data_IF_144399228661
#
_entry.id   IF_144399228661
#
_cell.length_a   1.000
_cell.length_b   1.000
_cell.length_c   1.000
_cell.angle_alpha   90.00
_cell.angle_beta   90.00
_cell.angle_gamma   90.00
#
_symmetry.space_group_name_H-M   'P 1'
#
loop_
_entity.id
_entity.type
_entity.pdbx_description
1 polymer ?
#
# COMPACT_ATOMS: atom_id res chain seq x y z
N UNK A 1 20.82 64.36 1.98
CA UNK A 1 20.81 63.03 2.08
C UNK A 1 19.73 62.13 3.02
N UNK A 2 18.80 61.97 2.08
CA UNK A 2 17.63 61.24 3.26
C UNK A 2 17.78 59.88 2.70
N UNK A 3 17.72 59.65 4.35
CA UNK A 3 17.53 57.62 4.74
C UNK A 3 15.88 57.66 4.69
N UNK A 4 15.67 56.54 3.78
CA UNK A 4 14.93 55.70 4.17
C UNK A 4 15.13 54.04 4.02
N UNK A 5 14.92 54.02 5.55
CA UNK A 5 14.62 52.30 5.60
C UNK A 5 13.23 51.89 5.34
N UNK A 6 12.97 50.87 4.21
CA UNK A 6 12.16 50.03 3.72
C UNK A 6 12.06 48.96 4.60
N UNK A 7 10.77 48.99 5.68
CA UNK A 7 11.03 47.72 6.02
C UNK A 7 9.21 47.27 5.73
N UNK A 8 9.97 45.80 4.45
CA UNK A 8 8.84 45.15 4.20
C UNK A 8 8.33 43.87 4.89
N UNK A 9 7.36 44.30 5.76
CA UNK A 9 6.30 43.48 6.47
C UNK A 9 6.20 41.75 5.41
N UNK A 10 7.07 41.05 5.97
CA UNK A 10 6.57 39.68 5.32
C UNK A 10 5.71 38.95 6.55
N UNK A 11 3.98 39.01 5.84
CA UNK A 11 3.37 38.32 6.30
C UNK A 11 3.30 37.10 5.97
N UNK A 12 3.92 36.09 6.63
CA UNK A 12 3.95 34.40 6.49
C UNK A 12 2.94 34.31 7.24
N UNK A 13 1.63 34.43 5.93
CA UNK A 13 0.46 33.66 6.16
C UNK A 13 0.33 32.28 6.27
N UNK A 14 0.17 31.57 7.32
CA UNK A 14 0.38 30.20 7.51
C UNK A 14 -1.73 30.05 7.03
N UNK A 15 -1.81 30.19 5.83
CA UNK A 15 -2.85 29.44 5.35
C UNK A 15 -2.41 28.43 5.39
N UNK A 16 -3.55 27.68 6.77
CA UNK A 16 -3.71 26.03 6.33
C UNK A 16 -4.75 25.83 5.36
N UNK A 17 -3.32 25.23 4.43
CA UNK A 17 -3.79 24.65 2.77
C UNK A 17 -4.21 23.71 3.37
N UNK A 18 -5.80 24.07 2.91
CA UNK A 18 -6.86 22.91 2.89
C UNK A 18 -6.30 21.76 2.34
N UNK A 19 -5.77 20.26 3.01
CA UNK A 19 -5.35 19.26 2.18
C UNK A 19 -6.25 18.57 0.67
N UNK A 20 -5.41 18.88 0.04
CA UNK A 20 -6.27 18.85 -1.48
C UNK A 20 -6.57 16.99 -1.58
N UNK A 21 -8.11 16.98 -2.21
CA UNK A 21 -9.05 15.88 -2.04
C UNK A 21 -7.99 14.54 -3.14
N UNK A 22 -6.99 14.87 -3.73
CA UNK A 22 -6.57 14.11 -5.00
C UNK A 22 -7.04 14.06 -5.90
N UNK A 23 -6.22 13.19 -6.90
CA UNK A 23 -6.97 13.87 -8.33
C UNK A 23 -7.26 12.48 -8.98
N UNK A 24 -6.59 11.07 -8.62
CA UNK A 24 -7.28 10.19 -8.89
C UNK A 24 -6.50 8.82 -8.12
N UNK A 25 -7.86 7.99 -8.15
CA UNK A 25 -7.74 6.83 -7.22
C UNK A 25 -6.91 5.51 -8.97
N UNK A 26 -6.08 4.54 -8.27
CA UNK A 26 -6.10 3.21 -9.09
C UNK A 26 -6.19 1.94 -8.23
N UNK A 27 -6.58 1.13 -8.95
CA UNK A 27 -6.59 -0.48 -8.39
C UNK A 27 -6.70 -1.02 -9.49
N UNK A 28 -5.56 -2.84 -9.33
CA UNK A 28 -5.54 -3.58 -10.53
C UNK A 28 -6.82 -4.28 -10.60
N UNK A 29 -7.29 -5.05 -11.26
CA UNK A 29 -8.05 -6.22 -11.68
C UNK A 29 -7.82 -7.36 -11.10
N UNK A 30 -6.19 -7.79 -11.30
CA UNK A 30 -5.64 -8.70 -10.84
C UNK A 30 -6.53 -9.93 -11.70
N UNK A 31 -6.73 -9.85 -12.81
CA UNK A 31 -7.38 -10.71 -13.60
C UNK A 31 -6.38 -11.35 -14.77
N UNK A 32 -6.48 -12.68 -15.17
CA UNK A 32 -5.31 -13.37 -15.90
C UNK A 32 -5.29 -12.29 -17.34
N UNK A 33 -6.18 -10.79 -17.52
CA UNK A 33 -5.45 -9.95 -18.11
C UNK A 33 -5.04 -8.91 -16.82
N UNK A 34 -4.69 -8.43 -16.52
CA UNK A 34 -4.40 -7.76 -15.41
C UNK A 34 -3.88 -6.27 -16.23
N UNK A 35 -5.35 -5.50 -15.02
CA UNK A 35 -5.48 -4.35 -16.32
C UNK A 35 -5.22 -2.80 -14.62
N UNK A 36 -4.64 -1.81 -14.87
CA UNK A 36 -5.13 -0.81 -14.14
C UNK A 36 -6.43 -0.20 -14.32
N UNK A 37 -7.62 0.11 -13.09
CA UNK A 37 -8.48 1.02 -13.35
C UNK A 37 -8.18 2.15 -12.71
N UNK A 38 -8.43 3.24 -13.38
CA UNK A 38 -8.26 4.72 -12.76
C UNK A 38 -9.83 5.30 -12.89
N UNK A 39 -9.89 5.84 -11.54
CA UNK A 39 -10.81 6.69 -10.94
C UNK A 39 -10.50 8.14 -11.25
N UNK A 40 -10.94 9.01 -11.64
CA UNK A 40 -10.58 10.64 -10.85
C UNK A 40 -11.57 10.73 -9.77
N UNK A 41 -10.88 11.61 -9.03
CA UNK A 41 -11.61 12.47 -8.38
C UNK A 41 -11.69 13.78 -8.27
N UNK A 42 -12.91 14.17 -8.28
CA UNK A 42 -14.10 15.79 -8.43
C UNK A 42 -13.18 16.29 -7.02
N UNK A 43 -13.28 17.14 -7.14
CA UNK A 43 -13.20 18.49 -6.48
C UNK A 43 -14.04 18.48 -5.02
N UNK A 44 -14.87 17.34 -4.94
CA UNK A 44 -15.96 16.99 -3.64
C UNK A 44 -15.16 15.83 -3.11
N UNK A 45 -14.55 15.04 -3.41
CA UNK A 45 -13.76 14.12 -3.30
C UNK A 45 -14.35 12.98 -3.98
N UNK A 46 -15.63 12.90 -4.42
CA UNK A 46 -16.32 12.04 -5.21
C UNK A 46 -15.68 11.67 -6.48
N UNK A 47 -15.78 10.02 -7.09
CA UNK A 47 -15.47 9.42 -7.62
C UNK A 47 -16.27 9.64 -8.72
N UNK A 48 -15.86 9.43 -10.01
CA UNK A 48 -16.55 9.65 -11.27
C UNK A 48 -16.21 8.05 -12.30
N UNK A 49 -16.51 7.68 -13.08
CA UNK A 49 -16.56 7.00 -14.53
C UNK A 49 -14.97 7.00 -14.52
N UNK A 50 -14.56 5.91 -14.41
CA UNK A 50 -12.69 5.67 -15.04
C UNK A 50 -12.66 5.28 -16.06
N UNK A 51 -11.64 4.65 -16.10
CA UNK A 51 -10.87 4.12 -17.69
C UNK A 51 -9.96 2.55 -16.95
N UNK A 52 -10.10 1.53 -17.85
CA UNK A 52 -8.85 0.34 -17.76
C UNK A 52 -7.70 0.07 -18.58
N UNK A 53 -6.57 0.20 -18.15
CA UNK A 53 -5.39 0.56 -19.08
C UNK A 53 -4.82 -1.30 -18.35
N UNK A 54 -4.47 -2.08 -19.91
CA UNK A 54 -3.82 -3.38 -19.33
C UNK A 54 -2.17 -2.96 -19.10
N UNK A 55 -1.78 -3.94 -18.00
CA UNK A 55 -0.89 -4.09 -17.40
C UNK A 55 -0.05 -4.47 -18.81
N UNK A 56 0.06 -5.42 -19.17
CA UNK A 56 0.53 -6.69 -20.14
C UNK A 56 0.76 -7.84 -19.39
N UNK A 57 0.62 -7.82 -18.44
CA UNK A 57 0.77 -8.95 -17.35
C UNK A 57 -0.30 -9.65 -17.00
N UNK A 58 0.20 -10.68 -15.73
CA UNK A 58 -1.50 -11.32 -15.55
C UNK A 58 -1.66 -11.27 -13.91
N UNK A 59 -2.95 -11.37 -13.63
CA UNK A 59 -2.74 -11.28 -11.82
C UNK A 59 -2.98 -13.04 -11.62
N UNK A 60 -2.86 -13.00 -10.54
CA UNK A 60 -2.73 -14.56 -9.51
C UNK A 60 -3.77 -13.96 -8.09
N UNK A 61 -3.52 -15.75 -7.67
CA UNK A 61 -4.01 -15.53 -6.31
C UNK A 61 -3.72 -16.68 -5.43
N UNK A 62 -2.87 -16.14 -4.31
CA UNK A 62 -2.75 -17.07 -2.88
C UNK A 62 -3.54 -18.28 -2.56
N UNK A 63 -2.83 -19.19 -2.37
CA UNK A 63 -3.89 -20.50 -2.36
C UNK A 63 -4.01 -20.02 -0.31
N UNK A 64 -5.73 -20.75 -0.17
CA UNK A 64 -5.56 -21.06 0.76
C UNK A 64 -6.12 -22.28 1.31
N UNK A 65 -6.10 -23.23 2.71
CA UNK A 65 -6.01 -23.90 3.24
C UNK A 65 -7.65 -24.17 4.05
N UNK A 66 -8.50 -25.07 2.92
CA UNK A 66 -9.94 -25.48 3.14
C UNK A 66 -10.13 -27.10 3.31
N UNK A 67 -9.96 -27.14 5.45
CA UNK A 67 -9.41 -29.14 5.26
C UNK A 67 -8.54 -29.84 4.42
N UNK A 68 -8.96 -30.19 3.61
CA UNK A 68 -7.79 -30.98 2.64
C UNK A 68 -7.35 -30.57 1.59
N UNK A 69 -7.74 -29.74 0.95
CA UNK A 69 -8.04 -28.83 -0.28
C UNK A 69 -7.32 -27.03 -0.41
N UNK A 70 -6.75 -27.18 -0.97
CA UNK A 70 -6.21 -25.79 -1.62
C UNK A 70 -6.43 -25.05 -2.86
N UNK A 71 -7.43 -23.89 -2.48
CA UNK A 71 -7.89 -23.28 -3.66
C UNK A 71 -7.60 -21.81 -3.55
N UNK A 72 -8.13 -21.11 -4.55
CA UNK A 72 -7.40 -20.18 -4.70
C UNK A 72 -8.66 -19.13 -3.44
N UNK A 73 -7.51 -18.23 -2.95
CA UNK A 73 -7.99 -17.01 -2.09
C UNK A 73 -8.79 -16.05 -2.72
N UNK A 74 -10.22 -15.99 -1.53
CA UNK A 74 -10.60 -14.64 -2.48
C UNK A 74 -11.69 -13.79 -0.88
N UNK A 75 -11.90 -12.83 -0.42
CA UNK A 75 -11.94 -11.61 -1.66
C UNK A 75 -10.44 -11.15 -1.65
N UNK A 76 -9.39 -11.27 -1.02
CA UNK A 76 -7.93 -11.30 -0.81
C UNK A 76 -6.94 -12.31 -1.40
N UNK A 77 -6.49 -11.40 -2.91
CA UNK A 77 -5.68 -12.19 -3.87
C UNK A 77 -4.61 -12.42 -3.79
N UNK A 78 -3.79 -11.31 -3.26
CA UNK A 78 -2.68 -10.39 -2.99
C UNK A 78 -2.22 -10.86 -1.33
N UNK A 79 -2.89 -10.64 -0.59
CA UNK A 79 -2.79 -11.20 1.03
C UNK A 79 -1.22 -9.83 1.55
N UNK A 80 -1.58 -8.58 0.56
CA UNK A 80 -0.69 -7.65 0.86
C UNK A 80 -1.01 -6.28 1.00
N UNK A 81 -0.23 -5.42 1.37
CA UNK A 81 -0.68 -3.91 0.94
C UNK A 81 -0.03 -3.33 -0.25
N UNK A 82 -0.10 -2.59 -0.97
CA UNK A 82 0.31 -1.78 -2.36
C UNK A 82 0.82 -2.96 -3.62
N UNK A 83 -0.53 -3.24 -4.13
CA UNK A 83 0.03 -4.22 -4.79
C UNK A 83 0.04 -3.26 -6.28
N UNK A 84 -0.28 -1.72 -5.99
CA UNK A 84 -0.13 -0.75 -6.83
C UNK A 84 0.59 0.32 -6.18
N UNK A 85 1.57 1.49 -6.78
CA UNK A 85 2.22 2.72 -5.96
C UNK A 85 2.30 3.35 -6.43
N UNK A 86 2.09 4.87 -6.54
CA UNK A 86 2.22 6.16 -7.36
C UNK A 86 3.51 6.71 -6.48
N UNK A 87 4.39 7.29 -7.91
CA UNK A 87 5.84 7.84 -7.42
C UNK A 87 5.75 9.16 -8.72
N UNK A 88 5.22 10.50 -7.86
CA UNK A 88 5.76 11.61 -8.74
C UNK A 88 4.57 11.59 -9.91
N UNK A 89 4.66 11.69 -10.99
CA UNK A 89 3.89 11.61 -12.02
C UNK A 89 3.74 9.49 -13.00
N UNK A 90 4.11 8.88 -11.88
CA UNK A 90 4.65 7.61 -12.43
C UNK A 90 3.68 6.45 -11.69
N UNK A 91 2.77 5.23 -12.38
CA UNK A 91 2.49 4.36 -11.22
C UNK A 91 3.25 3.48 -11.63
N UNK A 92 3.33 2.47 -10.64
CA UNK A 92 3.51 1.05 -10.68
C UNK A 92 2.66 0.00 -10.24
N UNK A 93 2.43 -1.29 -11.14
CA UNK A 93 1.48 -1.92 -10.83
C UNK A 93 1.99 -3.84 -10.87
N UNK A 94 2.11 -4.68 -10.28
CA UNK A 94 2.00 -6.10 -9.74
C UNK A 94 1.96 -6.47 -10.53
N UNK A 95 2.22 -8.04 -11.07
CA UNK A 95 1.49 -8.93 -11.97
C UNK A 95 1.92 -10.22 -11.52
N UNK A 96 0.87 -10.84 -10.26
CA UNK A 96 1.61 -11.58 -9.68
C UNK A 96 1.70 -13.30 -10.64
N UNK A 97 0.52 -13.51 -11.57
CA UNK A 97 0.18 -14.82 -12.12
C UNK A 97 2.11 -14.64 -13.27
N UNK A 98 2.16 -13.46 -13.55
CA UNK A 98 3.09 -13.30 -14.74
C UNK A 98 4.78 -13.20 -14.16
N UNK A 99 4.47 -12.77 -12.72
CA UNK A 99 6.17 -12.58 -12.47
C UNK A 99 6.71 -10.99 -12.53
N UNK A 100 6.14 -10.15 -13.04
CA UNK A 100 6.50 -8.60 -13.40
C UNK A 100 5.71 -7.53 -12.71
N UNK A 101 6.24 -6.89 -13.54
CA UNK A 101 6.12 -5.44 -12.64
C UNK A 101 5.57 -4.56 -13.70
N UNK A 102 4.93 -3.51 -13.90
CA UNK A 102 4.62 -2.24 -15.46
C UNK A 102 4.44 -1.31 -14.47
N UNK A 103 5.29 -0.27 -15.42
CA UNK A 103 4.95 1.01 -15.22
C UNK A 103 4.37 1.84 -15.98
N UNK A 104 3.52 2.88 -15.42
CA UNK A 104 2.76 3.72 -16.50
C UNK A 104 3.03 5.61 -16.08
N UNK A 105 3.04 5.78 -16.96
CA UNK A 105 3.32 7.69 -16.76
C UNK A 105 1.64 8.11 -16.74
N UNK A 106 2.04 8.79 -15.81
CA UNK A 106 0.15 9.60 -15.63
C UNK A 106 0.14 10.87 -16.47
N UNK A 107 -0.52 10.93 -17.25
CA UNK A 107 -1.19 12.10 -18.10
C UNK A 107 -1.39 13.85 -16.74
N UNK A 108 -0.46 14.38 -16.40
CA UNK A 108 -0.79 15.68 -15.07
C UNK A 108 -2.13 16.27 -15.49
N UNK A 109 -2.94 15.86 -17.00
CA UNK A 109 -4.17 16.54 -17.02
C UNK A 109 -5.06 16.24 -17.22
N UNK A 110 -5.01 14.70 -17.24
CA UNK A 110 -5.95 13.61 -17.37
C UNK A 110 -5.73 12.76 -16.55
N UNK A 111 -5.70 12.58 -15.18
CA UNK A 111 -4.81 11.92 -13.86
C UNK A 111 -5.32 10.17 -14.50
N UNK A 112 -6.20 9.82 -15.43
CA UNK A 112 -6.71 8.76 -15.58
C UNK A 112 -6.51 8.03 -16.62
N UNK A 113 -5.58 8.96 -17.42
CA UNK A 113 -4.96 8.24 -19.13
C UNK A 113 -3.70 7.80 -18.56
N UNK A 114 -3.38 7.08 -18.76
CA UNK A 114 -1.99 6.01 -18.39
C UNK A 114 -1.56 5.50 -19.50
N UNK A 115 -0.11 5.60 -19.68
CA UNK A 115 0.72 5.02 -20.71
C UNK A 115 1.83 4.53 -20.20
N UNK A 116 1.63 3.25 -20.77
CA UNK A 116 2.87 2.07 -20.26
C UNK A 116 3.99 2.80 -20.85
N UNK A 117 5.33 2.63 -19.88
CA UNK A 117 6.28 2.80 -20.19
C UNK A 117 7.33 1.41 -20.04
N UNK A 118 7.65 1.38 -21.63
CA UNK A 118 8.06 -0.06 -21.72
C UNK A 118 7.76 -1.11 -21.98
N UNK A 119 7.35 -2.17 -21.39
CA UNK A 119 7.04 -3.23 -21.31
C UNK A 119 6.98 -3.99 -19.83
N UNK A 120 6.34 -4.78 -19.13
CA UNK A 120 6.14 -5.48 -18.18
C UNK A 120 7.78 -6.20 -17.81
N UNK A 121 7.87 -5.83 -17.07
CA UNK A 121 9.97 -5.92 -16.46
C UNK A 121 9.72 -7.35 -15.46
N UNK A 122 10.40 -8.38 -15.74
CA UNK A 122 10.29 -9.53 -14.94
C UNK A 122 10.73 -9.14 -13.60
N UNK A 123 10.58 -9.75 -12.67
CA UNK A 123 11.15 -9.38 -11.31
C UNK A 123 11.94 -11.24 -10.72
N UNK A 124 12.89 -11.09 -10.36
CA UNK A 124 13.69 -12.04 -9.84
C UNK A 124 12.85 -13.14 -8.45
N UNK A 125 11.63 -12.63 -7.85
CA UNK A 125 11.11 -13.19 -7.06
C UNK A 125 10.05 -13.76 -8.16
N UNK A 126 9.43 -14.64 -6.81
CA UNK A 126 8.29 -15.19 -7.70
C UNK A 126 6.58 -14.88 -7.19
N UNK A 127 5.43 -14.64 -7.47
CA UNK A 127 4.40 -13.68 -7.36
C UNK A 127 4.82 -12.63 -6.32
N UNK A 128 4.91 -11.42 -7.27
CA UNK A 128 4.62 -9.81 -6.89
C UNK A 128 3.75 -9.84 -6.54
N UNK A 129 3.79 -9.06 -4.94
CA UNK A 129 2.50 -9.17 -4.40
C UNK A 129 2.23 -7.10 -3.96
N UNK A 130 3.56 -7.07 -3.53
CA UNK A 130 3.30 -5.42 -3.30
C UNK A 130 4.80 -4.83 -3.76
N UNK A 131 4.82 -3.57 -4.20
CA UNK A 131 5.82 -2.28 -4.66
C UNK A 131 5.86 -1.55 -4.52
N UNK A 132 7.08 -0.54 -3.45
CA UNK A 132 7.39 0.39 -3.25
C UNK A 132 7.88 1.37 -4.31
N UNK A 133 7.93 2.74 -4.52
CA UNK A 133 8.44 3.53 -5.49
C UNK A 133 8.67 4.59 -4.41
N UNK A 134 9.89 5.40 -4.71
CA UNK A 134 11.11 6.22 -4.05
C UNK A 134 10.58 7.59 -5.37
N UNK A 135 10.49 8.51 -5.42
CA UNK A 135 10.93 10.08 -6.21
C UNK A 135 11.74 10.24 -6.10
N UNK A 136 11.99 10.72 -4.79
CA UNK A 136 13.46 11.30 -4.69
C UNK A 136 14.78 10.59 -5.09
N UNK A 137 14.72 9.19 -4.81
CA UNK A 137 16.02 8.30 -5.64
C UNK A 137 15.61 7.52 -6.86
N UNK A 138 14.69 7.97 -7.12
CA UNK A 138 14.39 7.16 -8.63
C UNK A 138 14.05 5.74 -8.33
N UNK A 139 13.89 4.89 -7.15
CA UNK A 139 13.89 3.46 -7.14
C UNK A 139 12.11 3.10 -7.16
N UNK A 140 12.06 1.67 -7.60
CA UNK A 140 11.22 1.16 -7.65
C UNK A 140 11.38 -0.43 -6.49
N UNK A 141 10.60 -0.96 -5.78
CA UNK A 141 11.40 -2.25 -5.19
C UNK A 141 10.10 -3.04 -4.78
N UNK A 142 10.07 -4.46 -5.43
CA UNK A 142 8.78 -5.46 -5.58
C UNK A 142 9.61 -6.26 -4.20
N UNK A 143 8.14 -6.71 -3.64
CA UNK A 143 8.14 -7.51 -3.01
C UNK A 143 7.86 -8.54 -3.43
N UNK A 144 8.25 -10.72 -3.23
CA UNK A 144 7.61 -11.48 -3.71
C UNK A 144 7.20 -12.73 -2.78
N UNK A 145 6.19 -13.08 -3.00
CA UNK A 145 5.82 -14.23 -1.58
C UNK A 145 6.09 -16.14 -2.10
N UNK A 146 6.23 -15.72 -3.59
CA UNK A 146 6.35 -17.18 -3.48
C UNK A 146 7.21 -18.15 -3.44
N UNK A 147 7.92 -19.31 -4.66
CA UNK A 147 8.56 -20.42 -3.78
C UNK A 147 10.43 -19.20 -3.74
N UNK A 148 10.21 -18.09 -4.53
CA UNK A 148 11.60 -17.51 -4.64
C UNK A 148 10.90 -16.16 -4.15
N UNK A 149 10.74 -16.05 -2.91
CA UNK A 149 10.64 -14.98 -1.57
C UNK A 149 11.87 -13.70 -1.37
N UNK A 150 11.40 -13.07 -1.67
CA UNK A 150 12.17 -11.53 -1.42
C UNK A 150 11.88 -10.37 -2.14
N UNK A 151 12.79 -9.27 -1.67
CA UNK A 151 12.80 -7.70 -2.53
C UNK A 151 13.74 -7.79 -3.44
N UNK A 152 13.35 -7.43 -4.49
CA UNK A 152 14.52 -6.91 -5.58
C UNK A 152 13.79 -5.45 -6.10
N UNK A 153 14.81 -4.50 -6.43
CA UNK A 153 14.46 -3.14 -6.95
C UNK A 153 15.49 -2.69 -8.09
N UNK A 154 14.94 -1.63 -8.32
CA UNK A 154 15.59 -0.98 -10.02
C UNK A 154 15.09 0.38 -10.35
N UNK A 155 16.07 0.86 -10.53
CA UNK A 155 15.52 2.68 -11.16
C UNK A 155 14.79 2.55 -12.15
N UNK A 156 14.22 3.73 -12.41
CA UNK A 156 13.10 3.89 -13.08
C UNK A 156 13.58 5.15 -13.70
N UNK A 157 13.10 5.36 -14.85
CA UNK A 157 12.93 6.90 -15.60
C UNK A 157 11.71 6.97 -16.90
N UNK A 158 11.19 8.07 -17.16
CA UNK A 158 10.59 8.58 -18.21
C UNK A 158 10.59 7.22 -19.29
N UNK A 159 10.98 6.92 -19.97
CA UNK A 159 11.67 5.10 -20.26
C UNK A 159 11.13 4.10 -20.10
N UNK A 160 10.87 3.92 -18.70
CA UNK A 160 10.35 2.61 -17.85
C UNK A 160 11.46 2.38 -16.67
N UNK A 161 11.14 0.82 -16.00
CA UNK A 161 12.08 0.26 -15.31
C UNK A 161 12.83 -0.30 -15.61
N UNK A 162 14.49 -0.03 -15.57
CA UNK A 162 15.41 -0.89 -15.41
C UNK A 162 15.95 -2.10 -15.38
N UNK A 163 16.50 -2.66 -15.26
CA UNK A 163 16.51 -4.30 -15.34
C UNK A 163 17.07 -4.16 -12.99
N UNK A 164 15.72 -5.22 -13.35
CA UNK A 164 15.99 -5.56 -11.32
C UNK A 164 17.38 -6.14 -11.20
N UNK A 165 17.40 -5.62 -9.75
CA UNK A 165 18.57 -6.11 -9.46
C UNK A 165 18.38 -7.50 -8.54
N UNK A 166 19.41 -7.98 -7.86
CA UNK A 166 19.19 -9.11 -6.98
C UNK A 166 18.14 -9.25 -6.10
N UNK A 167 17.90 -10.44 -5.43
CA UNK A 167 16.52 -10.83 -5.01
C UNK A 167 17.07 -10.41 -3.69
N UNK A 168 16.71 -9.58 -1.97
CA UNK A 168 16.76 -10.01 -1.50
C UNK A 168 16.47 -10.82 -0.28
N UNK A 169 16.59 -11.91 0.13
CA UNK A 169 15.67 -12.99 0.73
C UNK A 169 15.12 -12.63 2.14
N UNK A 170 13.89 -12.87 2.55
CA UNK A 170 13.44 -12.40 3.33
C UNK A 170 13.35 -13.86 4.08
N UNK A 171 13.60 -14.97 3.77
CA UNK A 171 13.49 -16.37 4.70
C UNK A 171 12.01 -17.03 4.84
N UNK A 172 11.48 -16.82 3.73
CA UNK A 172 10.06 -17.64 3.54
C UNK A 172 10.48 -18.78 2.94
N UNK A 173 9.82 -20.07 3.46
CA UNK A 173 9.59 -21.20 2.62
C UNK A 173 8.14 -21.79 2.07
N UNK A 174 7.83 -20.99 1.15
CA UNK A 174 6.73 -20.97 0.02
C UNK A 174 6.52 -22.23 -1.26
N UNK A 175 5.53 -22.22 -1.66
CA UNK A 175 5.19 -22.49 -2.49
C UNK A 175 4.82 -21.22 -3.77
N UNK A 176 4.97 -21.84 -5.38
CA UNK A 176 4.11 -20.66 -6.37
C UNK A 176 2.85 -21.50 -6.82
N UNK A 177 1.93 -20.97 -6.77
CA UNK A 177 1.54 -20.25 -5.74
C UNK A 177 1.64 -20.07 -4.27
N UNK A 178 1.87 -19.15 -3.60
CA UNK A 178 1.91 -19.28 -2.55
C UNK A 178 0.76 -19.61 -1.50
N UNK A 179 0.98 -20.35 -0.01
CA UNK A 179 -0.03 -20.90 0.83
C UNK A 179 -0.48 -19.54 1.67
N UNK A 180 -1.54 -18.56 2.01
CA UNK A 180 -1.51 -17.59 2.83
C UNK A 180 -2.79 -17.59 3.31
N UNK A 181 -3.28 -16.45 4.45
CA UNK A 181 -2.03 -15.59 4.69
C UNK A 181 -0.85 -15.48 5.05
N UNK A 182 -0.68 -16.07 6.11
CA UNK A 182 0.49 -16.00 7.40
C UNK A 182 1.62 -16.15 6.56
N UNK A 183 2.92 -16.29 6.99
CA UNK A 183 4.18 -16.55 6.48
C UNK A 183 4.19 -16.35 4.98
N UNK A 184 4.10 -14.87 4.73
CA UNK A 184 4.29 -14.50 3.43
C UNK A 184 4.61 -12.50 3.61
N UNK A 185 5.32 -12.03 2.99
CA UNK A 185 5.30 -10.51 2.61
C UNK A 185 4.30 -9.70 2.75
N UNK A 186 3.88 -8.87 3.87
CA UNK A 186 2.75 -8.32 3.71
C UNK A 186 3.01 -6.67 3.28
N UNK A 187 4.10 -6.08 2.71
CA UNK A 187 4.15 -4.85 2.19
C UNK A 187 5.76 -4.56 1.97
N UNK A 188 6.41 -3.69 1.18
CA UNK A 188 6.88 -2.99 1.05
C UNK A 188 7.18 -1.74 0.82
N UNK A 189 7.94 -0.88 1.52
CA UNK A 189 7.74 0.80 1.57
C UNK A 189 8.72 1.53 1.96
N UNK A 190 8.88 2.84 1.60
CA UNK A 190 10.08 3.76 2.02
C UNK A 190 9.16 4.22 3.30
N UNK A 191 10.41 4.70 4.09
CA UNK A 191 10.66 5.65 4.93
C UNK A 191 9.89 7.34 4.32
N UNK A 192 9.36 7.90 5.63
CA UNK A 192 8.74 8.91 4.83
C UNK A 192 10.36 10.40 4.42
N UNK A 193 11.34 9.69 4.35
CA UNK A 193 12.21 10.66 3.77
C UNK A 193 13.11 9.81 2.75
N UNK A 194 12.41 9.09 2.13
CA UNK A 194 12.89 7.86 1.45
C UNK A 194 14.42 7.25 1.30
N UNK A 195 14.87 6.97 2.83
CA UNK A 195 16.33 6.88 3.07
C UNK A 195 16.57 5.68 3.48
N UNK A 196 15.32 4.87 4.05
CA UNK A 196 15.30 3.39 4.26
C UNK A 196 13.76 2.51 3.11
N UNK A 197 14.05 1.48 2.98
CA UNK A 197 13.22 0.81 2.63
C UNK A 197 12.82 -0.21 3.59
N UNK A 198 11.40 -0.32 3.75
CA UNK A 198 11.14 -1.17 5.06
C UNK A 198 10.30 -2.22 4.07
N UNK A 199 9.94 -3.56 4.48
CA UNK A 199 9.33 -4.43 4.41
C UNK A 199 8.55 -5.66 5.66
N UNK A 200 7.64 -5.55 5.51
CA UNK A 200 6.48 -6.20 6.61
C UNK A 200 6.45 -8.17 6.21
N UNK A 201 6.68 -8.58 6.94
CA UNK A 201 6.59 -10.11 6.65
C UNK A 201 5.60 -10.67 7.91
N UNK A 202 4.92 -11.27 7.60
CA UNK A 202 3.73 -12.00 8.16
C UNK A 202 4.66 -13.62 8.69
N UNK A 203 4.40 -13.17 10.36
CA UNK A 203 4.68 -14.69 11.01
C UNK A 203 3.40 -15.67 10.80
N UNK A 204 3.10 -16.60 11.74
CA UNK A 204 2.50 -17.66 11.40
C UNK A 204 2.14 -18.58 12.96
N UNK A 205 0.52 -17.97 13.36
CA UNK A 205 -0.02 -18.19 14.82
C UNK A 205 0.33 -19.75 15.27
N UNK A 206 -0.10 -20.45 13.86
CA UNK A 206 0.37 -21.73 14.17
C UNK A 206 1.36 -22.31 14.53
N UNK A 207 2.50 -22.10 13.93
CA UNK A 207 4.14 -21.97 14.53
C UNK A 207 4.35 -21.37 15.51
N UNK A 208 3.42 -20.17 16.25
CA UNK A 208 4.33 -19.66 17.33
C UNK A 208 5.28 -18.64 16.72
N UNK A 209 5.41 -18.38 15.68
CA UNK A 209 6.40 -17.32 14.74
C UNK A 209 5.74 -15.77 14.78
N UNK A 210 6.56 -14.82 15.25
CA UNK A 210 6.30 -13.73 15.47
C UNK A 210 6.50 -12.83 13.65
N UNK A 211 5.91 -11.68 13.82
CA UNK A 211 6.04 -10.88 12.70
C UNK A 211 7.46 -10.61 12.17
N UNK A 212 7.87 -10.34 11.03
CA UNK A 212 9.72 -9.70 10.96
C UNK A 212 9.08 -8.34 10.50
N UNK A 213 10.41 -7.64 10.87
CA UNK A 213 10.92 -5.96 10.06
C UNK A 213 12.06 -6.48 9.45
N UNK A 214 11.69 -5.77 8.16
CA UNK A 214 13.19 -5.99 6.92
C UNK A 214 13.14 -4.24 6.81
N UNK A 215 14.79 -3.94 7.16
CA UNK A 215 15.28 -2.29 7.41
C UNK A 215 16.66 -2.85 6.47
N UNK A 216 16.10 -1.77 5.31
CA UNK A 216 17.05 -2.11 4.07
C UNK A 216 17.64 -0.23 3.63
N UNK A 217 18.92 0.13 3.95
CA UNK A 217 19.30 1.80 3.87
C UNK A 217 19.01 1.91 2.25
N UNK A 218 18.88 3.12 2.05
CA UNK A 218 19.66 3.34 0.71
C UNK A 218 20.57 4.40 0.16
N UNK A 219 21.57 3.29 0.17
CA UNK A 219 22.83 4.13 -0.55
C UNK A 219 22.57 4.93 -1.37
N UNK A 220 23.08 6.38 -1.44
CA UNK A 220 23.16 7.37 -1.99
C UNK A 220 24.60 7.15 -3.06
N UNK A 221 24.74 7.73 -4.51
CA UNK A 221 25.94 7.22 -4.66
C UNK A 221 27.25 8.32 -4.71
N UNK A 222 28.42 7.58 -5.09
CA UNK A 222 28.85 8.93 -4.44
C UNK A 222 29.62 9.40 -6.04
N UNK A 223 29.29 9.43 -7.06
CA UNK A 223 29.73 9.51 -8.49
C UNK A 223 28.40 10.33 -8.78
N UNK A 224 28.23 11.89 -8.89
CA UNK A 224 26.96 11.92 -9.79
C UNK A 224 26.33 11.36 -10.92
N UNK A 225 27.22 10.69 -11.55
CA UNK A 225 26.64 9.41 -12.97
C UNK A 225 26.17 7.81 -12.26
N UNK A 226 26.49 7.88 -10.91
CA UNK A 226 25.61 6.73 -10.70
C UNK A 226 24.11 6.47 -10.45
N UNK A 227 22.95 5.92 -9.72
CA UNK A 227 21.86 6.28 -9.36
C UNK A 227 21.97 5.78 -7.82
N UNK A 228 21.20 5.75 -7.12
CA UNK A 228 21.05 5.68 -5.71
C UNK A 228 20.73 3.83 -5.71
N UNK A 229 20.79 3.45 -4.75
CA UNK A 229 20.39 1.65 -4.94
C UNK A 229 19.70 1.43 -3.39
N UNK A 230 19.29 0.46 -3.24
CA UNK A 230 18.81 0.03 -1.76
C UNK A 230 19.96 -1.19 -1.48
N UNK A 231 20.37 -1.25 -0.26
CA UNK A 231 21.23 -1.99 0.39
C UNK A 231 21.08 -3.88 0.11
N UNK A 232 21.83 -4.26 -0.21
CA UNK A 232 21.60 -5.98 -0.43
C UNK A 232 21.67 -6.44 1.19
N UNK A 233 22.88 -5.63 1.98
CA UNK A 233 22.70 -6.39 3.72
C UNK A 233 21.86 -5.77 4.15
N UNK A 234 20.22 -5.93 4.08
CA UNK A 234 19.14 -5.37 5.47
C UNK A 234 19.04 -6.69 6.29
N UNK A 235 18.80 -5.23 7.32
CA UNK A 235 18.14 -6.27 8.77
C UNK A 235 17.33 -6.75 8.65
N UNK A 236 16.72 -8.62 9.03
CA UNK A 236 15.35 -9.03 9.41
C UNK A 236 15.31 -9.17 10.98
N UNK A 237 14.31 -8.00 11.47
CA UNK A 237 13.96 -8.36 12.99
C UNK A 237 12.83 -8.91 13.63
N UNK A 238 12.21 -10.06 14.56
CA UNK A 238 11.37 -10.29 14.63
C UNK A 238 11.01 -9.22 15.90
N UNK A 239 9.72 -8.90 15.44
CA UNK A 239 9.07 -7.90 16.30
C UNK A 239 8.08 -8.58 17.06
N UNK A 240 8.69 -8.66 18.43
CA UNK A 240 7.97 -9.21 19.62
C UNK A 240 6.47 -8.34 19.85
N UNK A 241 5.69 -9.28 19.84
CA UNK A 241 4.05 -8.74 20.19
C UNK A 241 3.48 -9.04 19.13
N UNK A 242 4.23 -8.82 18.07
CA UNK A 242 3.51 -9.26 16.19
C UNK A 242 3.17 -10.32 16.37
N UNK A 243 2.32 -11.00 15.39
CA UNK A 243 2.50 -12.26 15.19
C UNK A 243 1.65 -12.14 13.41
N UNK A 244 0.64 -11.41 12.73
CA UNK A 244 0.40 -11.44 11.89
C UNK A 244 0.37 -10.01 10.79
N UNK A 245 1.30 -9.28 11.06
CA UNK A 245 1.46 -7.86 10.61
C UNK A 245 1.52 -7.91 9.05
N UNK A 246 0.33 -6.49 8.70
CA UNK A 246 -0.23 -6.37 7.56
C UNK A 246 0.31 -5.07 6.66
N UNK A 247 -0.44 -4.13 6.88
CA UNK A 247 -0.67 -3.13 6.49
C UNK A 247 0.49 -2.11 7.42
N UNK A 248 1.23 -1.60 6.71
CA UNK A 248 2.53 -0.59 7.74
C UNK A 248 2.55 0.99 6.63
N UNK A 249 2.29 2.07 7.42
CA UNK A 249 2.64 3.44 7.39
C UNK A 249 3.65 4.37 7.89
N UNK A 250 4.66 4.49 7.53
CA UNK A 250 5.17 5.53 8.05
C UNK A 250 4.17 7.05 8.95
N UNK A 251 4.95 7.05 10.22
CA UNK A 251 3.86 8.25 11.11
C UNK A 251 5.15 9.72 10.55
N UNK A 252 4.46 10.13 10.08
CA UNK A 252 5.29 11.17 9.82
C UNK A 252 5.48 12.18 10.97
N UNK A 253 7.19 12.91 10.86
CA UNK A 253 7.90 13.46 12.03
C UNK A 253 8.42 12.30 12.60
N UNK A 254 8.65 11.14 12.74
CA UNK A 254 8.89 10.37 13.82
C UNK A 254 9.92 9.21 12.68
N UNK A 255 10.35 8.35 13.45
CA UNK A 255 10.80 6.62 13.09
C UNK A 255 9.80 5.93 13.58
N UNK A 256 8.95 6.14 14.07
CA UNK A 256 7.99 5.31 14.50
C UNK A 256 7.23 4.69 13.28
N UNK A 257 6.52 3.25 12.63
CA UNK A 257 5.52 2.86 12.01
C UNK A 257 4.29 2.45 12.45
N UNK A 258 3.10 3.13 12.01
CA UNK A 258 1.94 2.35 11.91
C UNK A 258 1.63 1.12 11.26
N UNK A 259 1.22 0.23 12.41
CA UNK A 259 1.26 -1.81 11.12
C UNK A 259 -0.12 -1.68 11.96
N UNK A 260 -0.83 -2.48 11.41
CA UNK A 260 -1.65 -3.56 11.44
C UNK A 260 -1.53 -5.14 11.40
N UNK A 261 -2.34 -5.34 12.42
CA UNK A 261 -1.87 -6.66 12.56
C UNK A 261 -2.88 -7.85 12.78
N UNK A 262 -3.20 -8.64 12.09
CA UNK A 262 -4.74 -9.21 11.88
C UNK A 262 -4.86 -10.50 13.08
N UNK A 263 -4.20 -10.33 13.99
CA UNK A 263 -3.96 -11.36 15.15
C UNK A 263 -4.40 -10.62 16.18
N UNK A 264 -4.88 -9.15 16.19
CA UNK A 264 -5.21 -8.47 17.73
C UNK A 264 -5.96 -6.68 16.87
N UNK A 265 -5.44 -6.01 15.85
CA UNK A 265 -6.11 -4.80 15.51
C UNK A 265 -4.79 -4.21 14.99
N UNK A 266 -4.29 -3.31 16.06
CA UNK A 266 -3.18 -1.90 15.04
C UNK A 266 -2.06 -2.07 16.39
N UNK A 267 -1.11 -1.89 15.78
CA UNK A 267 0.06 -1.22 16.53
C UNK A 267 1.14 -0.07 16.44
N UNK A 268 1.50 0.67 17.20
CA UNK A 268 2.64 1.73 16.85
C UNK A 268 4.03 0.83 16.71
N UNK A 269 5.29 1.00 16.22
CA UNK A 269 6.69 0.23 16.26
C UNK A 269 7.31 1.40 16.27
N UNK A 270 7.89 1.50 17.53
CA UNK A 270 9.67 2.03 17.42
C UNK A 270 10.30 1.11 16.40
N UNK A 271 11.27 2.04 15.27
CA UNK A 271 12.09 1.75 14.59
C UNK A 271 13.57 2.31 15.12
N UNK A 272 14.16 1.64 14.95
CA UNK A 272 15.90 2.34 15.26
C UNK A 272 15.93 1.96 13.57
N UNK A 273 16.40 2.47 12.58
CA UNK A 273 16.83 2.43 11.09
C UNK A 273 18.20 2.28 10.87
N UNK A 274 19.22 2.61 11.99
CA UNK A 274 20.34 2.35 11.86
C UNK A 274 21.14 0.87 12.37
N UNK A 275 20.00 0.56 13.44
CA UNK A 275 20.46 -0.96 14.01
C UNK A 275 19.24 -1.64 13.79
N UNK A 276 18.35 -1.49 13.15
CA UNK A 276 17.27 -2.20 12.25
C UNK A 276 16.31 -2.70 13.38
N UNK A 277 16.75 -2.66 14.91
CA UNK A 277 15.73 -2.83 15.76
C UNK A 277 14.12 -2.19 15.79
N UNK A 278 13.41 -3.23 16.15
CA UNK A 278 12.05 -2.44 16.62
C UNK A 278 11.34 -3.34 17.38
N UNK A 279 10.79 -2.26 18.21
CA UNK A 279 9.95 -2.77 19.61
C UNK A 279 8.15 -2.06 19.07
N UNK A 280 7.10 -2.93 19.51
CA UNK A 280 5.90 -2.30 20.56
C UNK A 280 5.77 -1.52 20.95
N UNK A 281 5.03 -0.51 20.47
CA UNK A 281 5.31 1.13 21.31
C UNK A 281 3.78 1.28 22.01
N UNK A 282 2.95 0.72 21.27
CA UNK A 282 1.49 0.70 21.66
C UNK A 282 0.91 0.17 21.03
N UNK A 283 -0.30 -0.17 21.17
CA UNK A 283 -1.17 -1.66 21.01
C UNK A 283 -2.42 -1.43 21.33
N UNK A 284 -3.51 -1.36 20.03
CA UNK A 284 -4.91 -1.68 20.12
C UNK A 284 -5.61 -3.39 20.03
N UNK A 285 -6.35 -3.34 20.71
CA UNK A 285 -7.29 -4.65 20.23
C UNK A 285 -8.68 -3.91 19.09
N UNK A 286 -8.64 -4.39 18.35
CA UNK A 286 -9.70 -4.09 17.84
C UNK A 286 -10.97 -5.26 18.33
N UNK A 287 -11.80 -4.74 18.84
CA UNK A 287 -13.22 -5.52 19.00
C UNK A 287 -13.63 -6.13 18.04
N UNK A 288 -14.06 -7.36 17.98
CA UNK A 288 -15.03 -7.82 16.76
C UNK A 288 -14.39 -8.17 15.56
N UNK A 289 -13.17 -7.91 15.47
CA UNK A 289 -12.55 -7.92 14.45
C UNK A 289 -12.42 -9.62 13.64
N UNK A 290 -12.58 -9.69 12.34
CA UNK A 290 -12.37 -11.03 11.61
C UNK A 290 -10.77 -10.85 11.20
N UNK A 291 -10.36 -10.06 10.62
CA UNK A 291 -8.59 -9.40 10.13
C UNK A 291 -8.74 -8.13 9.75
N UNK A 292 -8.30 -7.64 10.75
CA UNK A 292 -7.83 -6.28 10.04
C UNK A 292 -6.49 -6.34 9.86
N UNK A 293 -6.52 -5.50 8.19
CA UNK A 293 -5.46 -5.60 7.59
C UNK A 293 -4.58 -4.77 6.89
N UNK A 294 -5.26 -3.75 6.41
CA UNK A 294 -5.07 -2.11 5.80
C UNK A 294 -5.09 -1.43 7.03
N UNK A 295 -3.98 -0.45 6.04
CA UNK A 295 -4.42 1.28 6.78
C UNK A 295 -3.74 2.56 5.67
N UNK A 296 -4.75 3.16 6.01
CA UNK A 296 -3.96 4.61 5.56
C UNK A 296 -3.81 5.68 6.63
N UNK A 297 -3.07 6.44 6.59
CA UNK A 297 -2.79 7.87 7.07
C UNK A 297 -3.79 8.98 6.59
N UNK A 298 -4.55 9.45 7.22
CA UNK A 298 -5.07 10.68 6.65
C UNK A 298 -4.59 12.21 6.91
N UNK A 299 -4.26 12.93 5.98
CA UNK A 299 -3.41 13.74 6.46
C UNK A 299 -4.16 15.06 7.04
N UNK A 300 -5.38 15.04 7.15
CA UNK A 300 -6.24 15.99 7.44
C UNK A 300 -6.55 15.82 9.11
N UNK A 301 -6.37 14.30 9.89
CA UNK A 301 -7.42 14.19 10.67
C UNK A 301 -5.95 13.95 11.37
N UNK A 302 -4.88 13.81 10.43
CA UNK A 302 -3.20 12.79 11.54
C UNK A 302 -3.63 12.02 11.90
N UNK A 303 -4.78 10.93 11.64
CA UNK A 303 -5.22 9.49 12.50
C UNK A 303 -4.97 8.52 11.40
N UNK A 304 -4.66 7.21 11.62
CA UNK A 304 -4.93 5.67 10.95
C UNK A 304 -6.32 5.51 10.74
N UNK A 305 -6.88 5.24 9.59
CA UNK A 305 -7.97 4.61 9.40
C UNK A 305 -7.40 2.75 8.75
N UNK A 306 -8.26 2.20 9.28
CA UNK A 306 -7.90 0.68 8.85
C UNK A 306 -9.29 -0.18 8.72
N UNK A 307 -8.94 -1.18 7.92
CA UNK A 307 -10.28 -2.20 7.27
C UNK A 307 -9.94 -3.28 8.08
N UNK A 308 -10.90 -4.12 7.44
CA UNK A 308 -11.04 -5.75 7.72
C UNK A 308 -11.84 -6.61 6.28
N UNK A 309 -10.82 -7.89 6.14
CA UNK A 309 -11.29 -8.42 5.01
C UNK A 309 -12.84 -8.92 4.91
N UNK A 310 -13.48 -9.15 6.16
CA UNK A 310 -14.64 -9.79 6.84
C UNK A 310 -15.42 -8.83 7.09
N UNK A 311 -14.70 -7.83 7.69
CA UNK A 311 -16.09 -6.77 7.99
C UNK A 311 -16.18 -4.92 6.93
N UNK A 312 -17.40 -5.07 6.84
CA UNK A 312 -17.96 -3.72 6.04
C UNK A 312 -17.93 -2.42 7.32
N UNK A 313 -16.34 -2.42 7.57
CA UNK A 313 -16.35 -1.13 8.72
C UNK A 313 -14.97 -0.41 8.48
N UNK A 314 -15.12 1.00 8.69
CA UNK A 314 -13.69 1.38 8.88
C UNK A 314 -13.72 1.79 10.10
N UNK A 315 -12.37 1.72 10.69
CA UNK A 315 -11.87 1.39 12.34
C UNK A 315 -11.08 3.11 12.37
N UNK A 316 -10.91 3.99 12.92
CA UNK A 316 -10.18 5.24 12.82
C UNK A 316 -9.68 4.75 14.56
N UNK A 317 -7.91 4.93 14.01
CA UNK A 317 -6.60 4.73 15.22
C UNK A 317 -6.02 6.13 15.49
N UNK A 318 -5.72 6.20 16.77
CA UNK A 318 -5.00 7.56 17.18
C UNK A 318 -3.29 6.82 16.62
N UNK A 319 -2.51 7.76 16.24
CA UNK A 319 -0.92 7.64 15.75
C UNK A 319 -0.54 7.93 16.87
N UNK A 320 -0.81 8.11 18.40
CA UNK A 320 0.10 8.67 19.19
C UNK A 320 -0.15 7.27 20.17
N UNK A 321 -1.17 6.84 20.51
CA UNK A 321 -1.44 6.03 21.92
C UNK A 321 -2.09 4.73 21.52
N UNK A 322 -2.40 4.51 20.03
CA UNK A 322 -3.20 3.54 19.02
C UNK A 322 -4.87 3.32 19.82
N UNK A 323 -5.12 4.40 20.53
CA UNK A 323 -6.35 4.53 21.07
C UNK A 323 -7.36 4.13 19.96
N UNK A 324 -8.66 3.62 19.61
CA UNK A 324 -9.61 3.45 19.07
C UNK A 324 -10.62 4.99 19.14
N UNK A 325 -10.68 5.23 18.06
CA UNK A 325 -10.98 6.98 17.73
C UNK A 325 -12.50 6.78 17.24
N UNK A 326 -13.09 5.78 16.43
CA UNK A 326 -14.80 6.08 15.95
C UNK A 326 -14.23 4.70 14.92
N UNK A 327 -15.59 4.16 15.18
CA UNK A 327 -16.03 3.06 14.04
C UNK A 327 -16.82 3.51 13.28
N UNK A 328 -17.08 3.33 12.07
CA UNK A 328 -17.97 3.51 10.60
C UNK A 328 -18.26 2.00 10.29
N UNK A 329 -19.66 2.00 10.59
CA UNK A 329 -20.89 0.77 10.15
C UNK A 329 -20.46 0.67 9.23
N UNK A 330 -20.37 0.17 7.59
CA UNK A 330 -20.77 0.27 6.34
C UNK A 330 -21.31 -0.58 5.97
N UNK A 331 -22.10 -1.68 6.90
CA UNK A 331 -22.73 -3.21 6.44
C UNK A 331 -23.90 -2.97 5.57
N UNK A 332 -24.73 -1.61 5.55
CA UNK A 332 -25.80 -1.31 4.78
C UNK A 332 -25.61 -1.61 3.27
N UNK A 333 -24.05 -1.37 2.80
CA UNK A 333 -23.97 -1.72 1.78
C UNK A 333 -24.20 -2.97 1.11
N UNK A 334 -23.83 -3.87 2.09
CA UNK A 334 -23.94 -6.10 1.28
C UNK A 334 -22.15 -6.31 0.78
N UNK A 335 -21.57 -5.16 1.48
CA UNK A 335 -19.89 -5.66 0.94
C UNK A 335 -19.55 -6.79 1.92
N UNK A 336 -18.67 -7.95 1.06
CA UNK A 336 -18.24 -8.77 1.95
C UNK A 336 -16.81 -8.15 3.26
N UNK A 337 -16.76 -7.34 2.91
CA UNK A 337 -15.76 -6.64 4.29
C UNK A 337 -15.03 -5.36 2.76
N UNK A 338 -13.46 -5.28 3.42
CA UNK A 338 -13.17 -3.72 2.85
C UNK A 338 -11.14 -3.92 2.89
N UNK A 339 -10.76 -4.11 1.62
CA UNK A 339 -9.35 -4.46 1.20
C UNK A 339 -9.02 -3.13 0.70
N UNK A 340 -7.25 -2.80 1.09
CA UNK A 340 -6.96 -1.71 0.84
C UNK A 340 -7.57 -0.60 0.86
N UNK A 341 -6.90 0.68 1.04
CA UNK A 341 -7.48 2.09 1.63
C UNK A 341 -6.56 3.17 1.47
N UNK A 342 -6.19 4.07 1.00
CA UNK A 342 -5.79 5.02 1.13
C UNK A 342 -6.60 6.59 1.03
N UNK A 343 -5.99 7.10 1.56
CA UNK A 343 -6.86 8.85 2.29
C UNK A 343 -5.70 10.21 1.23
N UNK A 344 -6.21 10.92 0.77
CA UNK A 344 -6.15 12.32 0.17
C UNK A 344 -7.14 13.23 0.35
N UNK A 345 -6.85 14.19 0.94
CA UNK A 345 -7.42 15.87 1.61
C UNK A 345 -8.28 14.96 2.74
N UNK A 346 -9.64 15.07 2.92
CA UNK A 346 -10.44 15.17 4.04
C UNK A 346 -11.05 13.55 3.65
N UNK A 347 -10.77 12.94 2.67
CA UNK A 347 -11.19 12.09 2.19
C UNK A 347 -10.63 10.53 2.30
N UNK A 348 -11.27 9.29 2.61
CA UNK A 348 -10.86 7.88 2.96
C UNK A 348 -11.17 6.91 1.40
N UNK A 349 -10.51 6.49 1.00
CA UNK A 349 -11.01 6.11 0.01
C UNK A 349 -10.53 4.11 0.13
N UNK A 350 -12.16 3.06 0.82
CA UNK A 350 -11.91 1.73 0.80
C UNK A 350 -12.46 1.09 -0.38
N UNK A 351 -11.71 0.55 -0.74
CA UNK A 351 -11.96 -0.57 -1.83
C UNK A 351 -12.69 -2.11 -1.12
N UNK A 352 -14.01 -2.16 -1.39
CA UNK A 352 -14.40 -3.66 -1.54
C UNK A 352 -14.06 -4.80 -2.61
N UNK A 353 -13.68 -5.72 -3.43
CA UNK A 353 -13.28 -6.49 -4.11
C UNK A 353 -14.39 -7.46 -4.72
N UNK A 354 -15.62 -7.10 -3.89
CA UNK A 354 -16.71 -7.83 -4.20
C UNK A 354 -16.30 -9.33 -3.83
N UNK A 355 -17.75 -10.36 -4.53
CA UNK A 355 -17.23 -11.89 -4.15
C UNK A 355 -17.91 -12.77 -5.26
N UNK A 356 -18.25 -12.10 -6.09
CA UNK A 356 -18.81 -13.01 -7.36
C UNK A 356 -20.26 -12.67 -7.43
N UNK A 357 -21.12 -12.26 -6.22
CA UNK A 357 -22.36 -12.02 -6.45
C UNK A 357 -22.42 -10.14 -5.56
N UNK A 358 -21.55 -9.78 -4.75
CA UNK A 358 -21.59 -8.46 -4.90
C UNK A 358 -20.45 -7.99 -5.95
N UNK A 359 -20.73 -7.19 -6.28
CA UNK A 359 -19.82 -6.26 -7.92
C UNK A 359 -18.93 -5.22 -6.34
N UNK A 360 -16.95 -5.34 -7.22
CA UNK A 360 -16.68 -4.61 -6.34
C UNK A 360 -16.98 -3.35 -6.40
N UNK A 361 -16.87 -2.45 -5.25
CA UNK A 361 -17.14 -0.99 -4.93
C UNK A 361 -15.93 -0.13 -4.48
N UNK A 362 -15.95 0.95 -4.65
CA UNK A 362 -14.67 2.17 -3.43
C UNK A 362 -15.66 2.88 -2.74
N UNK A 363 -15.89 2.65 -1.54
CA UNK A 363 -16.17 3.21 -0.35
C UNK A 363 -15.47 4.93 0.07
N UNK A 364 -16.24 6.33 -0.71
CA UNK A 364 -15.59 7.26 -0.19
C UNK A 364 -16.32 7.41 1.06
N UNK A 365 -15.58 7.92 2.09
CA UNK A 365 -15.82 8.47 3.51
C UNK A 365 -15.41 9.80 3.94
N UNK A 366 -16.03 10.86 4.31
CA UNK A 366 -15.97 11.82 5.01
C UNK A 366 -14.84 11.57 5.84
N UNK A 367 -13.05 12.07 6.40
CA UNK A 367 -12.70 11.99 7.24
C UNK A 367 -13.19 12.23 8.61
N UNK A 368 -13.76 13.83 8.26
CA UNK A 368 -13.98 14.61 9.77
C UNK A 368 -15.24 14.37 10.02
N UNK A 369 -16.24 14.07 9.38
CA UNK A 369 -17.77 13.03 10.02
C UNK A 369 -18.02 12.36 9.85
N UNK A 370 -16.85 11.30 9.70
CA UNK A 370 -17.39 9.65 9.83
C UNK A 370 -18.07 9.32 8.93
N UNK A 371 -18.69 10.05 8.08
CA UNK A 371 -20.11 9.50 6.88
C UNK A 371 -19.12 9.36 5.81
N UNK A 372 -20.04 7.69 5.65
CA UNK A 372 -19.73 7.35 3.57
C UNK A 372 -20.58 8.45 2.64
N UNK A 373 -19.97 9.10 2.00
CA UNK A 373 -20.76 10.14 1.22
C UNK A 373 -20.91 9.58 -0.14
N UNK A 374 -20.22 8.41 -0.47
CA UNK A 374 -20.21 7.68 -1.74
C UNK A 374 -20.24 5.99 -1.80
N UNK A 375 -20.61 5.38 -2.51
CA UNK A 375 -19.92 4.06 -3.11
C UNK A 375 -20.32 3.75 -4.01
N UNK A 376 -19.14 3.62 -4.53
CA UNK A 376 -18.80 3.32 -6.33
C UNK A 376 -18.57 2.21 -7.05
N UNK A 377 -19.71 1.67 -7.22
CA UNK A 377 -19.40 0.32 -7.95
C UNK A 377 -18.56 0.53 -9.23
N UNK A 378 -17.61 -0.61 -9.47
CA UNK A 378 -16.12 -0.23 -10.42
C UNK A 378 -16.96 -1.13 -11.63
N UNK A 379 -18.42 -0.85 -11.59
CA UNK A 379 -18.99 -1.72 -13.24
C UNK A 379 -18.66 -1.49 -14.33
N UNK A 380 -18.42 -2.81 -15.11
CA UNK A 380 -17.95 -2.13 -16.63
C UNK A 380 -16.65 -1.66 -16.64
N UNK A 381 -15.46 -1.97 -15.99
CA UNK A 381 -14.08 -1.37 -15.93
C UNK A 381 -13.43 -2.63 -15.74
N UNK A 382 -13.52 -4.18 -15.80
CA UNK A 382 -12.80 -5.24 -15.69
C UNK A 382 -12.68 -5.55 -14.36
N UNK A 383 -12.92 -4.57 -13.40
CA UNK A 383 -13.10 -5.15 -11.90
C UNK A 383 -13.54 -6.79 -11.75
N UNK A 384 -13.08 -7.33 -10.78
CA UNK A 384 -13.71 -8.85 -10.29
C UNK A 384 -13.58 -9.23 -8.66
N UNK A 385 -14.13 -9.77 -8.36
CA UNK A 385 -13.55 -10.47 -6.65
C UNK A 385 -12.29 -10.44 -6.59
N UNK A 386 -11.62 -10.36 -7.28
CA UNK A 386 -9.92 -10.64 -7.88
C UNK A 386 -9.34 -9.08 -7.30
N UNK A 387 -10.09 -8.11 -7.79
CA UNK A 387 -9.87 -6.47 -7.61
C UNK A 387 -8.96 -6.38 -6.39
N UNK A 388 -8.02 -5.69 -6.73
CA UNK A 388 -6.61 -5.18 -5.49
C UNK A 388 -6.15 -4.57 -5.31
N UNK A 389 -5.37 -3.58 -4.13
CA UNK A 389 -5.11 -2.43 -4.25
C UNK A 389 -5.48 -0.94 -3.87
N UNK A 390 -4.92 -0.37 -3.42
CA UNK A 390 -5.43 1.47 -3.79
C UNK A 390 -4.37 2.24 -4.12
N UNK A 391 -4.03 3.19 -4.94
CA UNK A 391 -3.12 4.25 -4.76
C UNK A 391 -4.21 5.66 -5.16
N UNK A 392 -3.06 6.46 -4.62
CA UNK A 392 -3.72 7.72 -5.00
C UNK A 392 -2.36 8.82 -5.22
N UNK A 393 -3.19 9.59 -6.63
CA UNK A 393 -2.43 10.78 -7.20
C UNK A 393 -3.17 12.24 -5.98
N UNK A 394 -2.05 12.73 -5.52
CA UNK A 394 -2.27 14.04 -4.95
C UNK A 394 -2.33 14.95 -5.79
#
# INVERSE_FOLDING_TARGET
MHSSTWTSLLLLGLANLVPEPGKAIYTISNGAQNSVIALPINSNGLLSQGTSTPTGGAGSNVLVVNGNKKEPASPDALVSQAALTVAGNFLFAVNAGSNTVTMFAIDPQHPTKLTMLGKPIPVPGEFPNTVAASAKNQLVCVGSTGAKSGISCASFSARGIGKMDQLRPVGLNQTTPPVGPPSTISQVFFSGDEETLFATVKGNPATNTAGVLGVFPVDQPCDARDTASVSEEGKLTSVDGTIVVFGSSPIQGSTDLFVTDAAFGAAILSVDAETGAASVKNKATIEGQKATCWVAISPDTNTAFVTDVGLDRIVEVSLTDASIKSVTDLSANGDPGLIDLRAAGSFVYALSPGNGTTLPAVTVMDARSKKQIQHFQLKGLGASKNTQGVAVLV
#
